data_IF_749036009800
#
_entry.id   IF_749036009800
#
_cell.length_a   1.000
_cell.length_b   1.000
_cell.length_c   1.000
_cell.angle_alpha   90.00
_cell.angle_beta   90.00
_cell.angle_gamma   90.00
#
_symmetry.space_group_name_H-M   'P 1'
#
loop_
_entity.id
_entity.type
_entity.pdbx_description
1 polymer ?
#
# COMPACT_ATOMS: atom_id res chain seq x y z
N UNK A 1 3.92 -2.98 -25.23
CA UNK A 1 3.11 -2.64 -23.92
C UNK A 1 2.64 -3.89 -23.69
N UNK A 2 2.86 -4.11 -22.30
CA UNK A 2 2.96 -5.27 -21.88
C UNK A 2 1.37 -4.93 -21.30
N UNK A 3 0.24 -6.14 -21.19
CA UNK A 3 -1.61 -5.82 -20.76
C UNK A 3 -1.06 -5.65 -19.28
N UNK A 4 -2.07 -5.60 -18.29
CA UNK A 4 -2.28 -5.93 -17.45
C UNK A 4 -2.62 -6.80 -16.85
N UNK A 5 -2.79 -8.03 -17.97
CA UNK A 5 -3.03 -9.10 -17.01
C UNK A 5 -2.05 -10.22 -17.46
N UNK A 6 -0.52 -9.06 -17.47
CA UNK A 6 0.71 -10.14 -17.85
C UNK A 6 1.60 -9.77 -16.33
N UNK A 7 1.20 -10.11 -15.30
CA UNK A 7 1.82 -9.28 -13.88
C UNK A 7 1.67 -11.18 -13.56
N UNK A 8 2.51 -12.04 -12.87
CA UNK A 8 1.96 -13.35 -12.58
C UNK A 8 1.24 -12.98 -10.84
N UNK A 9 0.05 -13.65 -11.02
CA UNK A 9 -0.99 -13.28 -9.97
C UNK A 9 -0.02 -13.17 -8.89
N UNK A 10 -0.34 -12.41 -7.73
CA UNK A 10 0.40 -11.91 -6.76
C UNK A 10 -0.84 -12.88 -5.49
N UNK A 11 0.13 -12.89 -4.78
CA UNK A 11 -0.68 -13.67 -3.34
C UNK A 11 -1.59 -12.84 -2.24
N UNK A 12 -2.38 -13.11 -1.78
CA UNK A 12 -3.15 -12.60 -0.86
C UNK A 12 -2.56 -13.00 0.43
N UNK A 13 -2.04 -11.73 1.55
CA UNK A 13 -1.22 -11.83 2.54
C UNK A 13 -1.79 -12.62 3.44
N UNK A 14 -1.66 -12.76 4.45
CA UNK A 14 -2.06 -13.57 5.99
C UNK A 14 -2.08 -12.09 6.53
N UNK A 15 -2.66 -12.73 7.74
CA UNK A 15 -3.48 -11.62 9.02
C UNK A 15 -1.83 -11.01 9.56
N UNK A 16 -0.89 -11.83 9.74
CA UNK A 16 0.80 -11.32 10.28
C UNK A 16 1.22 -9.91 8.99
N UNK A 17 1.07 -10.58 7.96
CA UNK A 17 1.77 -9.19 6.39
C UNK A 17 0.46 -8.37 6.42
N UNK A 18 -0.47 -8.57 6.92
CA UNK A 18 -1.79 -7.53 6.78
C UNK A 18 -1.46 -6.85 7.62
N UNK A 19 -1.32 -6.99 8.56
CA UNK A 19 -0.63 -6.50 9.96
C UNK A 19 0.40 -5.39 9.80
N UNK A 20 1.92 -6.12 9.85
CA UNK A 20 2.58 -5.10 8.80
C UNK A 20 3.45 -3.99 8.00
N UNK A 21 2.04 -4.27 7.24
CA UNK A 21 1.64 -3.45 5.77
C UNK A 21 1.13 -2.15 6.46
N UNK A 22 -0.21 -2.48 7.38
CA UNK A 22 -0.54 -1.23 7.86
C UNK A 22 0.36 -0.43 8.85
N UNK A 23 1.02 -1.26 9.81
CA UNK A 23 1.65 -0.66 10.70
C UNK A 23 3.05 0.20 10.08
N UNK A 24 3.64 -0.86 9.56
CA UNK A 24 5.42 0.16 8.94
C UNK A 24 5.59 0.08 7.79
N UNK A 25 3.85 -0.04 6.87
CA UNK A 25 4.12 1.23 5.59
C UNK A 25 3.25 2.13 5.64
N UNK A 26 2.43 1.82 5.70
CA UNK A 26 0.89 2.37 5.44
C UNK A 26 0.99 3.34 6.61
N UNK A 27 1.43 3.38 7.81
CA UNK A 27 0.82 4.37 9.14
C UNK A 27 1.82 5.41 8.56
N UNK A 28 3.38 4.76 8.52
CA UNK A 28 4.97 5.60 8.63
C UNK A 28 4.11 6.77 7.10
N UNK A 29 3.90 6.13 5.84
CA UNK A 29 3.43 6.82 4.90
C UNK A 29 2.28 8.34 5.50
N UNK A 30 1.65 7.74 5.67
CA UNK A 30 -0.03 8.71 6.43
C UNK A 30 0.53 9.97 7.24
N UNK A 31 1.61 9.37 8.60
CA UNK A 31 2.05 10.56 9.41
C UNK A 31 3.04 11.52 8.32
N UNK A 32 3.91 10.77 7.99
CA UNK A 32 4.75 11.62 6.81
C UNK A 32 4.14 12.69 5.85
N UNK A 33 3.25 12.16 5.32
CA UNK A 33 2.28 13.04 4.41
C UNK A 33 0.87 13.83 5.54
N UNK A 34 0.81 14.01 6.80
CA UNK A 34 0.14 14.23 7.59
C UNK A 34 1.37 15.69 7.86
N UNK A 35 2.58 15.58 8.45
CA UNK A 35 3.86 16.43 8.29
C UNK A 35 4.04 17.22 6.77
N UNK A 36 3.72 16.80 5.99
CA UNK A 36 4.06 17.56 4.62
C UNK A 36 2.76 18.83 4.36
N UNK A 37 1.44 18.60 5.21
CA UNK A 37 0.26 19.46 5.49
C UNK A 37 -0.34 18.67 4.37
N UNK A 38 -0.45 17.64 4.11
CA UNK A 38 -1.73 16.37 3.54
C UNK A 38 -2.14 15.61 4.58
N UNK A 39 -3.71 15.56 4.63
CA UNK A 39 -4.27 14.84 5.92
C UNK A 39 -4.67 13.49 4.67
N UNK A 40 -4.96 12.52 5.08
CA UNK A 40 -5.13 11.55 4.42
C UNK A 40 -5.98 10.49 5.67
N UNK A 41 -7.56 10.09 5.20
CA UNK A 41 -7.86 8.99 4.88
C UNK A 41 -8.02 8.08 4.37
N UNK A 42 -7.47 6.84 4.54
CA UNK A 42 -7.19 5.68 3.84
C UNK A 42 -7.86 4.86 4.29
N UNK A 43 -8.40 3.98 2.96
CA UNK A 43 -9.44 2.75 2.75
C UNK A 43 -8.49 1.70 2.35
N UNK A 44 -8.29 0.74 3.21
CA UNK A 44 -6.90 -0.59 2.60
C UNK A 44 -8.01 -1.12 1.87
N UNK A 45 -7.57 -1.98 0.58
CA UNK A 45 -7.77 -3.12 0.38
C UNK A 45 -6.99 -3.92 -0.56
N UNK A 46 -6.89 -5.27 -0.38
CA UNK A 46 -5.93 -6.00 -0.62
C UNK A 46 -6.22 -7.00 -2.22
N UNK A 47 -5.14 -6.83 -3.37
CA UNK A 47 -5.65 -7.50 -4.14
C UNK A 47 -4.57 -8.36 -4.63
N UNK A 48 -4.65 -9.81 -5.02
CA UNK A 48 -4.15 -10.83 -5.94
C UNK A 48 -3.81 -10.74 -7.10
N UNK A 49 -4.56 -9.60 -7.81
CA UNK A 49 -4.97 -9.45 -9.69
C UNK A 49 -6.07 -10.26 -10.11
N UNK A 50 -6.67 -10.94 -9.16
CA UNK A 50 -7.77 -11.95 -9.26
C UNK A 50 -9.42 -11.79 -8.10
N UNK A 51 -8.59 -11.58 -6.93
CA UNK A 51 -9.76 -11.61 -6.08
C UNK A 51 -9.37 -9.86 -5.05
N UNK A 52 -10.35 -9.12 -4.53
CA UNK A 52 -10.24 -8.28 -3.83
C UNK A 52 -10.72 -8.59 -2.38
N UNK A 53 -9.66 -8.02 -1.04
CA UNK A 53 -10.49 -8.12 0.56
C UNK A 53 -10.37 -6.90 1.01
N UNK A 54 -11.33 -6.51 1.22
CA UNK A 54 -10.91 -5.09 2.36
C UNK A 54 -10.10 -4.96 3.29
N UNK A 55 -9.66 -4.05 3.63
CA UNK A 55 -8.40 -4.26 4.91
C UNK A 55 -9.04 -3.05 5.62
N UNK A 56 -8.68 -2.94 7.05
CA UNK A 56 -9.17 -1.59 8.08
C UNK A 56 -8.71 -0.43 7.45
N UNK A 57 -10.05 0.20 7.69
CA UNK A 57 -9.65 2.02 7.16
C UNK A 57 -8.80 2.83 8.22
N UNK A 58 -7.91 3.33 8.32
CA UNK A 58 -6.95 4.10 8.42
C UNK A 58 -7.75 6.02 8.55
N UNK A 59 -8.58 6.16 9.18
CA UNK A 59 -9.22 7.27 9.25
C UNK A 59 -8.54 8.84 10.08
N UNK A 60 -8.33 9.81 9.36
CA UNK A 60 -7.86 10.77 10.37
C UNK A 60 -8.83 11.34 10.75
N UNK A 61 -8.34 12.44 12.08
CA UNK A 61 -9.20 13.20 12.28
C UNK A 61 -9.20 14.75 11.72
N UNK A 62 -10.08 15.64 11.25
CA UNK A 62 -10.44 16.78 10.87
C UNK A 62 -10.72 16.72 9.57
N UNK A 63 -10.40 17.76 8.68
CA UNK A 63 -10.51 17.53 7.25
C UNK A 63 -9.30 17.01 6.41
N UNK A 64 -10.02 16.00 5.65
CA UNK A 64 -8.89 14.88 5.35
C UNK A 64 -9.61 14.78 3.72
N UNK A 65 -8.81 14.00 2.84
CA UNK A 65 -8.17 13.30 1.70
C UNK A 65 -9.40 12.00 1.88
N UNK A 66 -10.10 11.42 1.48
CA UNK A 66 -10.04 10.16 1.28
C UNK A 66 -9.55 9.88 -0.28
N UNK A 67 -8.52 8.50 0.34
CA UNK A 67 -7.78 7.91 -0.42
C UNK A 67 -8.27 6.19 -0.36
N UNK A 68 -8.05 5.79 -1.18
CA UNK A 68 -7.98 4.09 -1.68
C UNK A 68 -7.06 3.54 -1.88
N UNK A 69 -6.55 2.83 -0.82
CA UNK A 69 -5.31 2.20 -0.78
C UNK A 69 -5.11 0.55 -1.47
N UNK A 70 -4.86 0.63 -2.83
CA UNK A 70 -4.46 -0.85 -3.32
C UNK A 70 -3.57 -1.65 -2.80
N UNK A 71 -2.97 -2.82 -2.14
CA UNK A 71 -1.89 -3.58 -1.76
C UNK A 71 -1.85 -4.99 -2.56
N UNK A 72 -0.87 -4.54 -3.66
CA UNK A 72 -0.33 -5.88 -3.97
C UNK A 72 0.87 -6.54 -3.80
N UNK A 73 0.57 -7.98 -3.05
CA UNK A 73 2.26 -8.90 -2.71
C UNK A 73 2.65 -10.00 -4.06
N UNK A 74 3.66 -10.12 -4.02
CA UNK A 74 4.16 -10.60 -4.94
C UNK A 74 5.50 -11.15 -4.06
N UNK A 75 5.45 -12.90 -4.11
CA UNK A 75 6.80 -13.55 -3.78
C UNK A 75 7.92 -13.07 -4.71
N UNK A 76 8.98 -12.98 -3.94
CA UNK A 76 10.35 -13.24 -5.05
C UNK A 76 10.88 -14.27 -4.99
N UNK A 77 11.51 -14.30 -6.29
CA UNK A 77 13.00 -15.62 -6.34
C UNK A 77 13.65 -15.92 -5.35
N UNK A 78 14.07 -14.95 -4.63
CA UNK A 78 14.81 -15.55 -3.22
C UNK A 78 13.67 -15.61 -2.35
N UNK A 79 14.23 -16.79 -1.69
CA UNK A 79 13.46 -17.33 -0.16
C UNK A 79 13.31 -16.02 0.80
N UNK A 80 12.60 -16.21 1.47
CA UNK A 80 11.98 -15.18 2.54
C UNK A 80 11.80 -13.89 1.75
N UNK A 81 12.41 -13.11 0.79
CA UNK A 81 11.83 -11.68 0.43
C UNK A 81 10.18 -11.90 -0.49
N UNK A 82 9.60 -11.27 -0.26
CA UNK A 82 8.37 -10.22 -0.89
C UNK A 82 8.25 -9.50 -1.49
N UNK A 83 7.67 -9.02 -2.42
CA UNK A 83 7.39 -6.91 -2.85
C UNK A 83 5.82 -6.91 -2.14
N UNK A 84 6.11 -6.02 -1.59
CA UNK A 84 4.82 -4.68 -1.27
C UNK A 84 4.66 -3.68 -2.16
N UNK A 85 3.59 -4.17 -3.43
CA UNK A 85 3.51 -2.55 -4.17
C UNK A 85 1.95 -2.13 -3.74
N UNK A 86 1.91 -1.01 -3.21
CA UNK A 86 0.75 -0.11 -2.64
C UNK A 86 0.65 0.88 -3.49
N UNK A 87 -0.66 1.12 -4.15
CA UNK A 87 -1.23 1.99 -5.12
C UNK A 87 -2.37 3.05 -4.13
N UNK A 88 -2.30 4.15 -4.33
CA UNK A 88 -3.16 5.28 -3.62
C UNK A 88 -3.49 6.35 -4.42
N UNK A 89 -4.64 5.91 -4.59
CA UNK A 89 -5.58 7.08 -5.25
C UNK A 89 -6.85 7.83 -4.60
N UNK A 90 -6.62 8.87 -4.76
CA UNK A 90 -7.85 9.83 -4.49
C UNK A 90 -9.53 9.25 -4.74
N UNK A 91 -10.21 8.84 -3.57
CA UNK A 91 -11.77 8.75 -4.11
C UNK A 91 -12.13 9.77 -4.95
N UNK A 92 -13.14 9.24 -5.76
CA UNK A 92 -13.99 10.17 -6.41
C UNK A 92 -14.19 11.72 -6.21
N UNK A 93 -15.02 11.34 -4.65
CA UNK A 93 -15.63 12.40 -3.73
C UNK A 93 -14.93 13.19 -3.01
N UNK A 94 -13.53 12.97 -3.17
CA UNK A 94 -12.27 13.82 -2.62
C UNK A 94 -12.36 15.35 -3.51
N UNK A 95 -12.67 16.15 -2.67
CA UNK A 95 -12.51 17.59 -2.70
C UNK A 95 -11.14 17.98 -3.15
N UNK A 96 -10.13 17.24 -2.99
CA UNK A 96 -8.92 18.13 -3.08
C UNK A 96 -7.79 17.49 -4.15
N UNK A 97 -7.53 18.27 -4.82
CA UNK A 97 -6.30 17.30 -5.45
C UNK A 97 -4.72 16.96 -4.97
N UNK A 98 -5.48 16.17 -4.76
CA UNK A 98 -4.41 14.97 -3.90
C UNK A 98 -3.64 14.17 -5.03
N UNK A 99 -2.00 14.29 -5.01
CA UNK A 99 -1.40 13.37 -6.16
C UNK A 99 -1.86 12.03 -5.62
N UNK A 100 -2.10 11.06 -6.63
CA UNK A 100 -1.45 9.88 -6.77
C UNK A 100 -0.18 9.42 -6.48
N UNK A 101 -0.45 8.31 -5.09
CA UNK A 101 1.32 7.84 -4.61
C UNK A 101 0.92 6.35 -5.58
N UNK A 102 2.57 5.67 -5.13
CA UNK A 102 2.79 4.74 -5.23
C UNK A 102 4.23 4.21 -4.42
N UNK A 103 4.28 3.14 -3.47
CA UNK A 103 4.76 2.53 -2.53
C UNK A 103 5.25 1.40 -2.97
N UNK A 104 6.52 1.04 -2.99
CA UNK A 104 7.42 -0.11 -3.67
C UNK A 104 8.01 -0.33 -2.24
N UNK A 105 8.29 -2.16 -1.45
CA UNK A 105 8.38 -1.98 -0.37
C UNK A 105 9.02 -3.08 -0.94
N UNK A 106 10.29 -3.55 -0.54
CA UNK A 106 10.79 -5.05 -0.66
C UNK A 106 10.61 -5.59 0.85
N UNK A 107 10.20 -6.80 1.26
CA UNK A 107 10.16 -7.39 2.76
C UNK A 107 10.68 -8.56 3.13
N UNK A 108 11.50 -8.84 4.02
CA UNK A 108 11.53 -10.03 4.59
C UNK A 108 11.30 -10.49 4.93
N UNK A 109 10.88 -12.00 5.45
CA UNK A 109 10.27 -12.74 6.56
C UNK A 109 11.29 -13.87 7.11
N UNK A 110 11.61 -13.48 8.12
CA UNK A 110 12.24 -14.60 9.18
C UNK A 110 11.58 -15.04 10.00
N UNK A 111 12.02 -15.78 11.08
CA UNK A 111 11.85 -16.37 12.26
C UNK A 111 11.24 -15.23 13.46
N UNK A 112 11.88 -13.94 13.27
CA UNK A 112 11.30 -13.08 14.28
C UNK A 112 10.28 -12.20 13.61
N UNK A 113 9.73 -12.24 12.52
CA UNK A 113 8.58 -11.17 11.61
C UNK A 113 8.76 -10.69 10.49
N UNK A 114 8.49 -9.89 10.22
CA UNK A 114 8.48 -9.23 9.12
C UNK A 114 9.44 -7.51 9.03
N UNK A 115 10.74 -7.35 8.01
CA UNK A 115 10.98 -6.37 8.02
C UNK A 115 11.28 -5.80 6.72
N UNK A 116 11.07 -3.92 6.73
CA UNK A 116 11.41 -3.63 5.09
C UNK A 116 13.13 -3.61 4.83
N UNK A 117 13.33 -3.86 4.04
CA UNK A 117 14.57 -4.02 3.44
C UNK A 117 15.03 -2.57 2.17
N UNK A 118 13.83 -2.32 1.85
CA UNK A 118 14.08 -1.43 0.56
C UNK A 118 12.59 -0.69 1.12
N UNK A 119 12.56 0.51 0.59
CA UNK A 119 11.19 1.15 0.28
C UNK A 119 11.59 2.92 -0.40
N UNK A 120 10.59 2.65 -1.45
CA UNK A 120 10.61 3.85 -1.95
C UNK A 120 9.13 4.36 -2.69
N UNK A 121 8.77 5.69 -2.37
CA UNK A 121 7.80 6.63 -2.73
C UNK A 121 7.89 7.11 -3.46
N UNK A 122 7.12 6.96 -5.02
CA UNK A 122 7.00 7.97 -5.50
C UNK A 122 5.38 8.49 -5.57
N UNK A 123 5.24 9.56 -6.02
CA UNK A 123 4.29 10.44 -6.70
C UNK A 123 3.91 10.25 -7.99
N UNK A 124 2.60 10.04 -8.43
CA UNK A 124 2.36 9.52 -9.76
C UNK A 124 1.73 10.59 -10.16
N UNK A 125 2.57 11.72 -11.30
CA UNK A 125 1.89 12.66 -12.18
C UNK A 125 0.79 12.19 -12.97
N UNK A 126 -0.27 13.27 -13.03
CA UNK A 126 -1.34 12.38 -13.97
C UNK A 126 -0.53 13.61 -15.39
#
# INVERSE_FOLDING_TARGET
MKHPLDSPPGFMPDKALRLFIVTEILTPFIEQKAAEGIRLSVHVVYSNGGQMISGPDLEQKGKTTAVQATVFCKASPFPNLLAVETHLHPMPESSMDCPSYSIRSVVRKDDQGYFITENLIQALRH
#
